data_IF_646533030052
#
_entry.id   IF_646533030052
#
_cell.length_a   1.000
_cell.length_b   1.000
_cell.length_c   1.000
_cell.angle_alpha   90.00
_cell.angle_beta   90.00
_cell.angle_gamma   90.00
#
_symmetry.space_group_name_H-M   'P 1'
#
loop_
_entity.id
_entity.type
_entity.pdbx_description
1 polymer ?
#
# COMPACT_ATOMS: atom_id res chain seq x y z
N UNK A 1 15.20 -3.53 -4.54
CA UNK A 1 14.73 -4.39 -4.29
C UNK A 1 13.06 -3.45 -5.00
N UNK A 2 12.05 -4.53 -4.69
CA UNK A 2 10.62 -3.89 -5.17
C UNK A 2 10.20 -3.79 -3.84
N UNK A 3 9.31 -2.42 -3.71
CA UNK A 3 8.40 -2.16 -2.49
C UNK A 3 7.32 -2.13 -3.07
N UNK A 4 6.11 -2.94 -2.18
CA UNK A 4 4.44 -2.80 -2.25
C UNK A 4 4.31 -1.83 -1.70
N UNK A 5 3.08 -0.79 -1.91
CA UNK A 5 2.88 0.10 -0.91
C UNK A 5 1.27 -0.14 -0.92
N UNK A 6 0.54 -0.85 0.06
CA UNK A 6 -0.93 -0.35 0.39
C UNK A 6 -1.37 0.83 0.33
N UNK A 7 -2.41 1.40 0.51
CA UNK A 7 -3.12 2.90 0.47
C UNK A 7 -2.47 3.70 1.94
N UNK A 8 -2.86 2.46 3.18
CA UNK A 8 -2.41 3.44 4.80
C UNK A 8 -0.89 3.49 4.27
N UNK A 9 -0.01 3.10 3.43
CA UNK A 9 1.69 3.01 3.37
C UNK A 9 1.83 4.22 2.67
N UNK A 10 1.15 4.47 1.33
CA UNK A 10 1.22 5.59 0.39
C UNK A 10 0.80 7.22 1.52
N UNK A 11 -0.50 6.99 1.91
CA UNK A 11 -0.61 7.86 2.66
C UNK A 11 0.30 8.92 3.73
N UNK A 12 1.31 7.64 4.68
CA UNK A 12 2.12 8.12 5.15
C UNK A 12 2.96 8.79 4.30
N UNK A 13 3.18 9.22 3.38
CA UNK A 13 3.97 9.84 2.51
C UNK A 13 4.16 10.88 2.34
N UNK A 14 2.21 11.39 2.20
CA UNK A 14 1.92 13.01 2.09
C UNK A 14 1.33 13.44 3.90
N UNK A 15 1.30 12.91 4.23
CA UNK A 15 0.91 13.58 5.74
C UNK A 15 1.95 12.99 7.04
N UNK A 16 2.22 14.23 7.47
CA UNK A 16 3.38 14.71 9.07
C UNK A 16 2.47 13.86 9.81
N UNK A 17 2.82 12.57 10.28
CA UNK A 17 2.21 11.25 10.87
C UNK A 17 3.13 10.37 11.53
N UNK A 18 3.06 9.88 12.21
CA UNK A 18 4.24 8.20 12.42
C UNK A 18 3.72 7.25 11.27
N UNK A 19 4.77 6.81 11.20
CA UNK A 19 5.37 6.24 9.78
C UNK A 19 5.70 6.81 8.59
N UNK A 20 5.66 8.40 8.80
CA UNK A 20 6.29 8.71 7.13
C UNK A 20 7.62 8.59 7.11
N UNK A 21 8.49 8.58 8.43
CA UNK A 21 9.88 8.62 8.12
C UNK A 21 10.13 6.67 7.25
N UNK A 22 9.60 6.29 8.17
CA UNK A 22 9.85 4.61 7.52
C UNK A 22 9.80 4.39 6.05
N UNK A 23 8.48 4.95 5.94
CA UNK A 23 7.90 5.33 3.93
C UNK A 23 9.17 5.91 3.11
N UNK A 24 9.44 6.81 3.67
CA UNK A 24 10.46 7.94 3.10
C UNK A 24 11.50 6.79 3.19
N UNK A 25 12.09 6.57 4.04
CA UNK A 25 13.31 5.66 4.06
C UNK A 25 13.26 4.62 3.12
N UNK A 26 12.47 3.84 2.88
CA UNK A 26 12.22 2.50 2.10
C UNK A 26 12.25 2.98 0.80
N UNK A 27 11.52 3.98 0.40
CA UNK A 27 10.82 4.72 -1.04
C UNK A 27 12.66 5.14 -1.83
N UNK A 28 12.83 5.36 -0.43
CA UNK A 28 14.70 6.00 -1.16
C UNK A 28 15.67 4.80 -1.36
N UNK A 29 15.29 3.89 -0.77
CA UNK A 29 16.07 2.43 -0.39
C UNK A 29 15.96 1.56 -2.15
N UNK A 30 14.47 1.44 -2.28
CA UNK A 30 14.02 0.68 -3.37
C UNK A 30 13.75 1.27 -4.75
N UNK A 31 14.27 0.85 -5.16
CA UNK A 31 13.97 1.57 -7.23
C UNK A 31 12.99 1.69 -7.59
N UNK A 32 12.31 0.66 -7.33
CA UNK A 32 11.21 0.01 -7.77
C UNK A 32 9.66 -0.21 -6.47
N UNK A 33 8.74 0.92 -7.06
CA UNK A 33 7.59 1.37 -6.44
C UNK A 33 6.24 0.25 -6.94
N UNK A 34 5.56 -0.37 -6.21
CA UNK A 34 4.44 -0.74 -6.87
C UNK A 34 3.41 -0.87 -5.77
N UNK A 35 2.00 -0.55 -6.53
CA UNK A 35 0.97 -0.60 -5.94
C UNK A 35 -0.21 -0.85 -6.71
N UNK A 36 -1.50 -1.15 -5.79
CA UNK A 36 -2.67 -1.57 -6.87
C UNK A 36 -3.19 -1.10 -7.22
N UNK A 37 -4.42 -0.78 -8.12
CA UNK A 37 -4.68 -0.02 -9.35
C UNK A 37 -5.85 1.18 -8.26
N UNK A 38 -6.26 -0.03 -7.48
CA UNK A 38 -6.72 0.41 -6.08
C UNK A 38 -6.54 1.56 -5.15
N UNK A 39 -5.37 1.78 -4.68
CA UNK A 39 -4.71 2.41 -4.48
C UNK A 39 -4.77 3.84 -4.82
N UNK A 40 -5.09 4.14 -5.68
CA UNK A 40 -4.97 5.50 -6.64
C UNK A 40 -6.28 6.16 -5.72
N UNK A 41 -7.13 5.78 -5.95
CA UNK A 41 -9.05 6.05 -5.94
C UNK A 41 -8.60 6.41 -4.47
N UNK A 42 -8.44 5.50 -3.63
CA UNK A 42 -8.26 5.57 -2.00
C UNK A 42 -7.53 6.61 -1.25
N UNK A 43 -6.53 6.59 -2.14
CA UNK A 43 -5.44 7.89 -1.39
C UNK A 43 -6.03 9.23 -1.74
N UNK A 44 -6.23 9.19 -3.21
CA UNK A 44 -6.87 10.49 -3.49
C UNK A 44 -8.17 10.82 -2.90
N UNK A 45 -9.23 10.14 -2.77
CA UNK A 45 -10.01 10.00 -1.86
C UNK A 45 -9.89 10.60 -0.16
N UNK A 46 -9.20 9.80 0.16
CA UNK A 46 -8.50 10.19 1.71
C UNK A 46 -7.82 11.51 1.57
N UNK A 47 -6.45 11.88 1.21
CA UNK A 47 -6.30 13.34 0.45
C UNK A 47 -7.04 14.38 0.81
N UNK A 48 -8.33 14.27 0.40
CA UNK A 48 -9.28 15.12 -0.03
C UNK A 48 -10.32 15.07 1.44
N UNK A 49 -10.35 13.84 2.29
CA UNK A 49 -11.06 14.19 3.44
C UNK A 49 -9.84 15.01 4.29
N UNK A 50 -8.96 14.93 4.63
CA UNK A 50 -8.08 15.37 5.36
C UNK A 50 -7.90 16.97 5.25
N UNK A 51 -7.78 17.24 3.84
CA UNK A 51 -7.43 18.27 3.16
C UNK A 51 -7.91 19.70 3.93
N UNK A 52 -7.65 20.61 4.18
CA UNK A 52 -7.69 22.00 4.73
C UNK A 52 -8.47 23.37 4.05
N UNK A 53 -8.59 22.38 2.83
CA UNK A 53 -9.51 23.32 1.40
C UNK A 53 -9.16 23.13 0.30
N UNK A 54 -9.58 23.74 -0.76
CA UNK A 54 -9.13 23.50 -2.12
C UNK A 54 -7.59 23.62 -2.62
N UNK A 55 -6.77 24.18 -1.79
CA UNK A 55 -5.96 24.52 -1.86
C UNK A 55 -5.24 23.79 -2.12
N UNK A 56 -4.99 23.78 -0.57
CA UNK A 56 -3.94 22.20 0.07
C UNK A 56 -4.45 21.00 -1.07
N UNK A 57 -5.51 20.27 -0.87
CA UNK A 57 -6.38 19.40 -1.99
C UNK A 57 -5.10 19.45 -3.29
N UNK A 58 -5.67 20.67 -4.16
CA UNK A 58 -4.97 20.51 -5.20
C UNK A 58 -3.23 20.21 -4.58
N UNK A 59 -2.55 20.72 -4.14
CA UNK A 59 -0.78 20.49 -3.79
C UNK A 59 -0.92 18.58 -3.33
N UNK A 60 -1.76 18.58 -2.53
CA UNK A 60 -1.82 17.33 -2.15
C UNK A 60 -1.81 16.04 -3.14
N UNK A 61 -2.76 16.22 -4.23
CA UNK A 61 -2.94 15.29 -5.38
C UNK A 61 -1.97 15.58 -6.55
N UNK A 62 -1.28 17.11 -6.39
CA UNK A 62 -0.13 17.06 -7.21
C UNK A 62 1.13 16.35 -6.89
N UNK A 63 1.25 16.11 -5.92
CA UNK A 63 2.32 15.92 -5.18
C UNK A 63 2.22 13.97 -5.29
N UNK A 64 0.98 13.40 -5.16
CA UNK A 64 0.62 12.00 -4.83
C UNK A 64 0.83 12.00 -6.81
N UNK A 65 0.51 12.36 -7.77
CA UNK A 65 0.27 12.51 -9.02
C UNK A 65 1.38 12.26 -9.64
N UNK A 66 2.39 12.67 -9.54
CA UNK A 66 3.85 13.04 -9.72
C UNK A 66 4.65 11.31 -9.26
N UNK A 67 4.06 11.09 -7.97
CA UNK A 67 4.64 9.92 -7.65
C UNK A 67 3.64 8.50 -8.25
N UNK A 68 2.52 9.12 -8.30
CA UNK A 68 1.54 7.64 -9.48
C UNK A 68 2.45 7.21 -10.58
N UNK A 69 2.73 8.39 -11.55
CA UNK A 69 3.29 8.08 -12.61
C UNK A 69 4.14 7.44 -12.33
N UNK A 70 5.18 7.15 -11.23
CA UNK A 70 6.14 6.46 -11.34
C UNK A 70 6.19 5.07 -10.77
N UNK A 71 4.75 5.17 -10.23
CA UNK A 71 4.84 3.64 -9.42
C UNK A 71 4.16 2.60 -10.96
N UNK A 72 4.53 1.41 -10.71
CA UNK A 72 4.22 0.29 -11.23
C UNK A 72 3.19 -0.14 -10.63
N UNK A 73 1.70 -0.29 -11.50
CA UNK A 73 0.64 -0.14 -10.95
C UNK A 73 0.05 -1.42 -11.69
N UNK A 74 -0.23 -2.35 -10.97
CA UNK A 74 -0.88 -3.84 -10.44
C UNK A 74 -2.41 -3.79 -10.83
N UNK A 75 -2.77 -4.11 -12.17
CA UNK A 75 -4.15 -4.09 -12.52
C UNK A 75 -5.20 -5.05 -11.78
N UNK A 76 -6.10 -4.45 -11.37
CA UNK A 76 -7.20 -5.11 -10.63
C UNK A 76 -8.05 -6.27 -12.03
N UNK A 77 -7.63 -6.64 -12.64
CA UNK A 77 -7.99 -7.88 -13.50
C UNK A 77 -8.53 -9.41 -13.03
N UNK A 78 -9.34 -9.76 -13.51
CA UNK A 78 -10.16 -11.12 -12.88
C UNK A 78 -8.94 -11.94 -12.14
N UNK A 79 -7.83 -11.91 -12.49
CA UNK A 79 -6.90 -13.09 -12.20
C UNK A 79 -6.86 -12.47 -10.27
N UNK A 80 -6.43 -11.02 -10.08
CA UNK A 80 -6.20 -10.21 -9.02
C UNK A 80 -7.43 -10.67 -8.46
N UNK A 81 -8.73 -10.11 -8.83
CA UNK A 81 -10.09 -10.48 -7.88
C UNK A 81 -10.47 -11.68 -7.64
N UNK A 82 -10.09 -12.75 -8.70
CA UNK A 82 -10.14 -14.09 -7.66
C UNK A 82 -9.71 -14.36 -6.74
N UNK A 83 -8.08 -14.12 -7.11
CA UNK A 83 -7.15 -14.09 -6.16
C UNK A 83 -7.40 -13.58 -4.59
N UNK A 84 -8.31 -12.44 -4.39
CA UNK A 84 -8.30 -11.67 -3.35
C UNK A 84 -9.57 -12.68 -2.58
N UNK A 85 -10.03 -13.19 -3.63
CA UNK A 85 -11.25 -13.68 -2.49
C UNK A 85 -10.66 -15.12 -1.66
N UNK A 86 -10.11 -15.57 -2.20
CA UNK A 86 -8.89 -17.01 -1.60
C UNK A 86 -8.93 -15.90 -0.71
N UNK A 87 -7.44 -14.92 -0.59
CA UNK A 87 -7.07 -14.34 0.63
C UNK A 87 -7.91 -13.66 1.80
N UNK A 88 -8.61 -13.23 1.24
CA UNK A 88 -9.97 -12.47 2.09
C UNK A 88 -10.59 -13.58 2.71
N UNK A 89 -11.12 -14.98 2.39
CA UNK A 89 -11.64 -16.10 3.20
C UNK A 89 -10.59 -16.59 3.69
N UNK A 90 -9.64 -17.07 3.45
CA UNK A 90 -8.19 -17.57 4.46
C UNK A 90 -7.37 -16.88 5.74
N UNK A 91 -8.23 -15.20 5.54
CA UNK A 91 -7.37 -14.39 6.46
C UNK A 91 -8.38 -13.87 7.20
N UNK A 92 -9.56 -13.86 6.94
CA UNK A 92 -10.73 -12.72 7.38
C UNK A 92 -10.53 -11.67 7.03
N UNK A 93 -10.16 -11.16 5.92
CA UNK A 93 -9.95 -9.85 5.38
C UNK A 93 -11.25 -9.37 4.48
N UNK A 94 -11.50 -7.58 5.14
CA UNK A 94 -12.12 -7.05 3.95
C UNK A 94 -11.26 -6.97 2.27
N UNK A 95 -12.78 -7.32 1.82
CA UNK A 95 -12.07 -7.08 -0.24
C UNK A 95 -11.19 -6.26 -0.37
N UNK A 96 -11.12 -5.57 0.17
CA UNK A 96 -10.05 -3.94 -0.07
C UNK A 96 -8.90 -4.16 -0.06
N UNK A 97 -8.59 -4.93 1.21
CA UNK A 97 -7.19 -5.36 1.86
C UNK A 97 -6.88 -6.82 1.33
N UNK A 98 -7.51 -7.58 0.92
CA UNK A 98 -7.44 -8.46 0.27
C UNK A 98 -7.18 -8.41 -0.97
N UNK A 99 -7.63 -7.08 -1.42
CA UNK A 99 -7.05 -6.92 -3.37
C UNK A 99 -5.89 -6.04 -3.21
N UNK A 100 -5.59 -5.00 -2.42
CA UNK A 100 -3.83 -4.72 -2.51
C UNK A 100 -2.48 -6.00 -2.13
N UNK A 101 -3.10 -7.06 -1.27
CA UNK A 101 -2.48 -8.46 -0.84
C UNK A 101 -2.08 -9.08 -2.58
N UNK A 102 -3.75 -9.11 -3.15
CA UNK A 102 -3.47 -9.98 -4.20
C UNK A 102 -2.69 -9.85 -5.14
N UNK A 103 -2.82 -8.40 -5.46
CA UNK A 103 -2.14 -7.58 -6.71
C UNK A 103 -0.61 -7.63 -6.03
N UNK A 104 0.09 -7.94 -4.88
CA UNK A 104 1.22 -7.70 -4.25
C UNK A 104 1.84 -9.42 -4.83
N UNK A 105 1.00 -10.03 -4.62
CA UNK A 105 1.02 -11.71 -5.04
C UNK A 105 1.29 -11.90 -6.53
N UNK A 106 0.98 -10.81 -7.63
CA UNK A 106 1.17 -10.99 -8.76
C UNK A 106 2.97 -10.58 -9.30
N UNK A 107 3.84 -10.84 -8.16
CA UNK A 107 5.14 -9.79 -8.41
C UNK A 107 5.53 -10.83 -8.07
N UNK A 108 6.85 -10.83 -9.12
CA UNK A 108 8.29 -11.84 -8.10
C UNK A 108 8.58 -11.76 -7.29
N UNK A 109 8.87 -12.20 -6.13
CA UNK A 109 10.06 -12.50 -4.96
C UNK A 109 11.43 -12.42 -5.29
N UNK A 110 11.69 -11.42 -4.00
CA UNK A 110 11.77 -10.81 -3.10
C UNK A 110 10.65 -9.33 -3.24
N UNK A 111 10.26 -9.22 -2.12
CA UNK A 111 9.41 -8.03 -2.37
C UNK A 111 8.89 -7.78 -0.95
N UNK A 112 9.30 -6.47 -0.95
CA UNK A 112 8.62 -5.80 0.74
C UNK A 112 7.56 -5.26 0.74
N UNK A 113 6.25 -5.73 1.75
CA UNK A 113 4.85 -5.29 1.60
C UNK A 113 4.78 -4.43 2.46
N UNK A 114 4.71 -2.90 2.11
CA UNK A 114 4.78 -1.86 3.22
C UNK A 114 3.51 -1.45 3.57
N UNK A 115 2.96 -1.65 5.09
CA UNK A 115 1.30 -1.03 5.18
C UNK A 115 1.23 -1.12 6.72
N UNK A 116 0.68 -0.29 7.07
CA UNK A 116 0.00 0.20 8.35
C UNK A 116 -1.00 -0.17 8.97
N UNK A 117 -2.04 -1.69 8.38
CA UNK A 117 -2.87 -2.55 8.30
C UNK A 117 -2.35 -3.60 9.05
N UNK A 118 -2.17 -3.46 10.66
CA UNK A 118 -2.19 -4.75 10.94
C UNK A 118 -2.81 -5.81 10.72
N UNK A 119 -4.15 -6.32 10.42
CA UNK A 119 -5.09 -7.36 10.05
C UNK A 119 -4.35 -7.58 8.76
N UNK A 120 -3.57 -7.37 7.65
CA UNK A 120 -2.73 -7.50 6.77
C UNK A 120 -1.52 -8.36 6.91
N UNK A 121 -0.71 -8.42 8.07
CA UNK A 121 0.36 -8.39 8.18
C UNK A 121 0.64 -10.33 8.49
N UNK A 122 -0.20 -10.62 8.54
CA UNK A 122 -0.36 -12.32 8.96
C UNK A 122 -0.49 -12.71 7.77
N UNK A 123 -1.26 -12.32 6.24
CA UNK A 123 -1.69 -12.55 5.07
C UNK A 123 -0.58 -12.52 4.70
N UNK A 124 0.00 -11.28 4.07
CA UNK A 124 1.43 -10.59 3.87
C UNK A 124 2.20 -11.93 4.04
N UNK A 125 3.07 -12.37 5.47
CA UNK A 125 3.88 -12.70 5.54
C UNK A 125 3.67 -14.42 4.86
N UNK A 126 2.05 -14.84 5.11
CA UNK A 126 1.83 -16.07 5.16
C UNK A 126 2.22 -16.55 3.33
N UNK A 127 2.16 -15.03 2.05
CA UNK A 127 2.29 -15.31 1.10
C UNK A 127 4.02 -15.06 0.51
N UNK A 128 4.67 -14.82 1.62
CA UNK A 128 6.12 -14.74 1.64
C UNK A 128 6.47 -13.52 1.32
N UNK A 129 6.09 -12.48 1.74
CA UNK A 129 6.71 -11.18 1.36
C UNK A 129 7.68 -10.61 3.02
N UNK A 130 8.49 -9.82 2.73
CA UNK A 130 8.82 -9.19 3.84
C UNK A 130 7.99 -7.83 3.86
N UNK A 131 8.00 -7.90 5.18
CA UNK A 131 6.93 -6.89 5.57
C UNK A 131 7.70 -5.92 6.68
N UNK A 132 7.42 -4.80 6.10
CA UNK A 132 7.69 -3.61 7.08
C UNK A 132 6.54 -2.71 7.62
N UNK A 133 6.51 -2.10 8.60
CA UNK A 133 5.24 -1.77 9.56
C UNK A 133 5.93 -1.07 10.44
N UNK A 134 4.96 -0.56 11.46
CA UNK A 134 5.09 0.01 12.85
C UNK A 134 6.21 -1.26 13.49
N UNK A 135 7.07 -1.15 14.27
CA UNK A 135 7.79 -1.92 15.21
C UNK A 135 6.56 -2.63 16.30
N UNK A 136 5.60 -2.02 16.61
CA UNK A 136 4.45 -2.36 17.77
C UNK A 136 3.43 -2.98 16.63
N UNK A 137 3.34 -3.02 15.50
CA UNK A 137 2.85 -4.13 14.83
C UNK A 137 3.39 -5.40 14.32
N UNK A 138 4.57 -4.79 13.85
CA UNK A 138 4.98 -6.12 13.58
C UNK A 138 5.77 -6.52 14.94
N UNK A 139 6.24 -6.63 16.34
CA UNK A 139 6.31 -7.07 17.32
C UNK A 139 5.07 -7.94 17.90
N UNK A 140 3.58 -7.58 17.40
CA UNK A 140 2.62 -8.35 17.72
C UNK A 140 2.55 -10.24 17.06
N UNK A 141 3.60 -10.46 15.97
CA UNK A 141 3.42 -11.28 15.49
C UNK A 141 4.25 -12.26 16.08
#
# INVERSE_FOLDING_TARGET
MTVVLDTSALLKRYLSEPGHDLVSQHLKQDPVWCASALARSEVQLSLHRVASGPVEQRELWSTFREDWDRIAVVPLDERCLARSVEIGANFRLQIVDALHLAAADRLPRPLTYLTFDSHQIPAALSLGFEVASTESAVALL
#
